data_IF_173308911924
#
_entry.id   IF_173308911924
#
_cell.length_a   1.000
_cell.length_b   1.000
_cell.length_c   1.000
_cell.angle_alpha   90.00
_cell.angle_beta   90.00
_cell.angle_gamma   90.00
#
_symmetry.space_group_name_H-M   'P 1'
#
loop_
_entity.id
_entity.type
_entity.pdbx_description
1 polymer ?
#
# COMPACT_ATOMS: atom_id res chain seq x y z
N UNK A 1 2.83 -4.46 -1.69
CA UNK A 1 2.31 -5.38 -1.10
C UNK A 1 0.85 -5.64 -1.13
N UNK A 2 -0.05 -4.64 -1.12
CA UNK A 2 -1.50 -4.69 -1.25
C UNK A 2 -1.98 -5.14 -2.66
N UNK A 3 -1.62 -4.43 -3.35
CA UNK A 3 -1.83 -5.13 -4.81
C UNK A 3 -1.13 -6.16 -5.25
N UNK A 4 -0.23 -6.83 -4.71
CA UNK A 4 -0.02 -8.30 -4.89
C UNK A 4 -0.26 -9.40 -3.81
N UNK A 5 -0.97 -8.99 -2.82
CA UNK A 5 -1.67 -10.30 -2.51
C UNK A 5 -3.20 -9.96 -2.98
N UNK A 6 -3.74 -8.54 -3.33
CA UNK A 6 -5.33 -8.67 -3.88
C UNK A 6 -5.18 -9.80 -5.21
N UNK A 7 -4.51 -9.07 -6.15
CA UNK A 7 -4.05 -9.80 -7.20
C UNK A 7 -3.59 -11.65 -7.34
N UNK A 8 -2.91 -12.04 -6.71
CA UNK A 8 -2.46 -13.36 -6.57
C UNK A 8 -3.99 -14.45 -5.94
N UNK A 9 -4.57 -13.49 -4.45
CA UNK A 9 -5.15 -14.24 -4.52
C UNK A 9 -6.27 -14.02 -5.14
N UNK A 10 -6.73 -13.26 -6.21
CA UNK A 10 -7.78 -13.96 -7.11
C UNK A 10 -7.43 -14.18 -8.57
N UNK A 11 -6.23 -14.16 -8.58
CA UNK A 11 -5.77 -14.82 -9.97
C UNK A 11 -5.69 -16.82 -9.13
N UNK A 12 -5.57 -16.84 -8.53
CA UNK A 12 -5.75 -18.20 -7.75
C UNK A 12 -7.55 -18.75 -7.77
N UNK A 13 -8.22 -17.77 -7.40
CA UNK A 13 -9.89 -18.15 -7.11
C UNK A 13 -10.58 -18.08 -8.60
N UNK A 14 -9.71 -17.73 -9.60
CA UNK A 14 -10.05 -17.48 -11.12
C UNK A 14 -9.56 -18.79 -11.86
N UNK A 15 -8.64 -19.12 -11.44
CA UNK A 15 -7.90 -20.28 -11.85
C UNK A 15 -8.59 -21.58 -11.18
N UNK A 16 -9.21 -21.98 -10.10
CA UNK A 16 -10.16 -22.45 -9.68
C UNK A 16 -11.29 -22.93 -10.49
N UNK A 17 -12.28 -22.02 -11.01
CA UNK A 17 -13.10 -21.54 -11.32
C UNK A 17 -12.75 -22.27 -12.91
N UNK A 18 -12.18 -21.51 -13.48
CA UNK A 18 -11.73 -22.16 -14.83
C UNK A 18 -11.36 -23.61 -15.40
N UNK A 19 -10.78 -24.21 -13.70
CA UNK A 19 -10.70 -26.11 -13.75
C UNK A 19 -12.33 -26.02 -13.43
N UNK A 20 -13.20 -25.69 -12.45
CA UNK A 20 -14.27 -26.36 -12.48
C UNK A 20 -15.58 -25.87 -13.66
N UNK A 21 -15.14 -25.26 -14.33
CA UNK A 21 -15.71 -25.11 -15.73
C UNK A 21 -15.30 -25.93 -16.98
N UNK A 22 -14.22 -27.26 -16.41
CA UNK A 22 -13.91 -28.56 -17.14
C UNK A 22 -12.53 -27.89 -17.78
N UNK A 23 -12.25 -26.87 -17.91
CA UNK A 23 -10.94 -26.41 -19.10
C UNK A 23 -9.71 -27.40 -18.71
N UNK A 24 -9.82 -28.14 -17.34
CA UNK A 24 -8.61 -28.96 -16.98
C UNK A 24 -9.07 -30.23 -15.90
N UNK A 25 -9.75 -31.17 -16.66
CA UNK A 25 -10.29 -32.01 -15.67
C UNK A 25 -11.36 -32.45 -14.93
N UNK A 26 -12.22 -30.77 -15.06
CA UNK A 26 -13.09 -30.03 -14.32
C UNK A 26 -13.33 -30.66 -12.63
N UNK A 27 -14.25 -30.88 -12.02
CA UNK A 27 -14.72 -30.91 -10.57
C UNK A 27 -14.17 -32.18 -10.17
N UNK A 28 -13.82 -32.41 -8.81
CA UNK A 28 -12.98 -33.85 -8.60
C UNK A 28 -12.03 -34.29 -8.93
N UNK A 29 -11.45 -33.42 -10.33
CA UNK A 29 -10.14 -33.94 -10.54
C UNK A 29 -8.87 -33.27 -9.57
N UNK A 30 -7.57 -33.99 -10.46
CA UNK A 30 -6.24 -33.37 -9.44
C UNK A 30 -6.32 -32.72 -9.47
N UNK A 31 -6.52 -31.60 -10.85
CA UNK A 31 -6.22 -30.06 -10.76
C UNK A 31 -7.46 -29.50 -10.33
N UNK A 32 -8.53 -29.93 -9.90
CA UNK A 32 -9.48 -29.19 -9.21
C UNK A 32 -8.89 -29.02 -7.84
N UNK A 33 -8.60 -30.39 -7.14
CA UNK A 33 -7.81 -30.04 -5.59
C UNK A 33 -6.81 -29.52 -5.59
N UNK A 34 -5.35 -29.21 -5.89
CA UNK A 34 -4.53 -28.63 -6.41
C UNK A 34 -4.85 -27.12 -6.45
N UNK A 35 -5.77 -26.77 -7.30
CA UNK A 35 -6.44 -25.14 -7.26
C UNK A 35 -7.28 -24.59 -6.20
N UNK A 36 -7.95 -25.30 -5.29
CA UNK A 36 -8.60 -25.42 -3.88
C UNK A 36 -7.19 -24.79 -2.93
N UNK A 37 -6.68 -25.84 -2.96
CA UNK A 37 -5.62 -25.28 -1.82
C UNK A 37 -4.80 -24.10 -3.08
N UNK A 38 -4.57 -24.11 -3.71
CA UNK A 38 -4.16 -22.37 -4.04
C UNK A 38 -5.34 -21.06 -3.78
N UNK A 39 -6.38 -21.62 -3.89
CA UNK A 39 -7.43 -20.54 -3.45
C UNK A 39 -7.22 -20.33 -2.20
N UNK A 40 -7.40 -21.44 -1.26
CA UNK A 40 -7.53 -21.53 0.04
C UNK A 40 -6.36 -20.87 0.75
N UNK A 41 -5.03 -20.50 0.22
CA UNK A 41 -3.86 -19.65 0.71
C UNK A 41 -4.19 -18.44 0.12
N UNK A 42 -4.97 -18.35 -0.73
CA UNK A 42 -5.67 -17.12 -1.88
C UNK A 42 -6.39 -16.29 -0.91
N UNK A 43 -6.96 -16.90 0.10
CA UNK A 43 -8.55 -16.24 0.58
C UNK A 43 -8.13 -15.33 1.49
N UNK A 44 -6.44 -15.80 2.27
CA UNK A 44 -6.30 -14.70 3.45
C UNK A 44 -5.49 -13.12 2.63
N UNK A 45 -4.65 -13.67 1.36
CA UNK A 45 -4.51 -12.03 0.77
C UNK A 45 -5.26 -11.64 -0.17
N UNK A 46 -6.52 -12.06 -0.64
CA UNK A 46 -7.02 -10.96 -1.35
C UNK A 46 -8.14 -10.72 -0.60
N UNK A 47 -8.77 -11.30 0.44
CA UNK A 47 -10.06 -10.52 1.40
C UNK A 47 -9.60 -10.08 2.59
N UNK A 48 -9.16 -10.38 3.24
CA UNK A 48 -8.38 -9.73 4.60
C UNK A 48 -6.84 -8.98 4.43
N UNK A 49 -5.54 -9.20 4.25
CA UNK A 49 -4.56 -9.06 3.98
C UNK A 49 -4.14 -7.35 2.81
N UNK A 50 -4.82 -8.14 1.63
CA UNK A 50 -4.82 -7.23 0.54
C UNK A 50 -5.60 -5.94 0.80
N UNK A 51 -6.39 -5.54 1.08
CA UNK A 51 -7.69 -4.79 1.37
C UNK A 51 -7.40 -3.94 2.74
N UNK A 52 -6.46 -4.88 3.48
CA UNK A 52 -6.80 -4.21 5.55
C UNK A 52 -5.02 -3.03 4.93
N UNK A 53 -4.03 -3.37 3.82
CA UNK A 53 -3.32 -2.27 4.17
C UNK A 53 -3.49 -0.82 3.06
N UNK A 54 -4.54 -0.73 2.73
CA UNK A 54 -4.91 0.57 2.41
C UNK A 54 -5.43 1.66 3.39
N UNK A 55 -6.67 0.92 4.12
CA UNK A 55 -6.58 1.84 5.73
C UNK A 55 -5.63 1.72 6.49
N UNK A 56 -5.01 0.66 6.70
CA UNK A 56 -3.41 0.26 7.32
C UNK A 56 -2.34 2.30 7.85
N UNK A 57 -2.48 2.50 6.53
CA UNK A 57 -1.93 3.36 5.69
C UNK A 57 -2.44 4.79 5.98
N UNK A 58 -3.50 4.70 5.67
CA UNK A 58 -4.72 5.77 6.12
C UNK A 58 -4.66 6.56 7.89
N UNK A 59 -4.58 5.33 8.27
CA UNK A 59 -4.54 5.49 10.10
C UNK A 59 -3.60 5.84 10.26
N UNK A 60 -2.33 4.82 10.28
CA UNK A 60 -0.81 5.25 10.62
C UNK A 60 -0.16 6.79 9.88
N UNK A 61 -1.00 7.10 8.82
CA UNK A 61 -0.37 8.74 8.31
C UNK A 61 -1.35 9.82 9.25
N UNK A 62 -2.24 9.19 9.61
CA UNK A 62 -3.39 9.65 10.59
C UNK A 62 -2.98 10.56 11.76
N UNK A 63 -2.37 9.59 12.78
CA UNK A 63 -2.41 9.18 13.71
C UNK A 63 -0.56 9.51 13.90
N UNK A 64 0.23 9.57 12.95
CA UNK A 64 1.60 10.15 12.62
C UNK A 64 1.48 11.88 12.49
N UNK A 65 0.27 12.54 11.78
CA UNK A 65 0.07 13.76 11.60
C UNK A 65 -0.25 14.76 13.31
N UNK A 66 -1.22 13.75 13.96
CA UNK A 66 -2.06 14.22 15.08
C UNK A 66 -0.49 14.62 16.13
N UNK A 67 0.39 13.29 16.00
CA UNK A 67 0.69 13.10 17.20
C UNK A 67 2.63 14.52 16.96
N UNK A 68 2.78 14.64 15.47
CA UNK A 68 4.05 15.04 15.61
C UNK A 68 3.75 16.77 16.29
N UNK A 69 2.97 17.18 16.49
CA UNK A 69 3.06 18.66 17.47
C UNK A 69 3.36 18.35 18.91
N UNK A 70 3.30 17.11 19.34
CA UNK A 70 3.03 16.76 20.74
C UNK A 70 4.97 16.49 20.70
N UNK A 71 5.14 15.62 19.83
CA UNK A 71 6.74 14.55 19.78
C UNK A 71 7.81 16.46 20.44
N UNK A 72 7.53 17.20 18.94
CA UNK A 72 8.42 18.60 18.65
C UNK A 72 8.22 19.12 19.89
N UNK A 73 7.31 19.67 20.14
CA UNK A 73 6.98 20.04 21.63
C UNK A 73 8.15 19.73 22.82
N UNK A 74 7.79 18.45 23.29
CA UNK A 74 8.97 17.81 24.14
C UNK A 74 10.06 17.61 23.67
N UNK A 75 10.52 16.72 22.24
CA UNK A 75 11.93 17.03 22.37
C UNK A 75 13.01 18.00 22.03
N UNK A 76 12.01 19.04 21.42
CA UNK A 76 13.11 20.67 21.21
C UNK A 76 12.75 21.61 22.43
N UNK A 77 12.75 21.05 23.87
CA UNK A 77 12.42 21.55 24.81
C UNK A 77 11.96 23.24 24.67
N UNK A 78 10.98 23.24 24.19
CA UNK A 78 10.15 24.97 23.80
C UNK A 78 11.12 26.22 23.30
N UNK A 79 11.59 25.51 22.93
CA UNK A 79 12.60 26.71 21.59
C UNK A 79 12.12 26.79 20.79
N UNK A 80 11.27 27.51 20.49
CA UNK A 80 10.56 28.12 18.98
C UNK A 80 11.21 28.82 17.87
N UNK A 81 12.65 29.56 18.13
CA UNK A 81 13.60 30.09 17.35
C UNK A 81 13.85 28.33 16.58
N UNK A 82 14.36 27.62 17.21
CA UNK A 82 14.71 26.34 16.35
C UNK A 82 13.72 25.66 15.56
N UNK A 83 12.30 25.72 16.31
CA UNK A 83 11.34 24.95 15.82
C UNK A 83 10.93 25.77 14.49
N UNK A 84 10.64 27.20 14.85
CA UNK A 84 10.27 27.96 13.48
C UNK A 84 11.52 27.33 12.02
N UNK A 85 12.77 27.84 12.62
CA UNK A 85 13.90 27.47 11.88
C UNK A 85 13.43 26.08 10.87
N UNK A 86 14.04 25.02 11.61
CA UNK A 86 13.23 23.47 10.93
C UNK A 86 11.73 23.81 10.18
N UNK A 87 10.86 24.40 10.31
CA UNK A 87 9.46 24.56 10.02
C UNK A 87 9.97 25.40 8.77
N UNK A 88 10.38 26.80 8.56
CA UNK A 88 11.12 27.41 7.18
C UNK A 88 11.59 26.30 6.38
N UNK A 89 12.80 25.52 6.86
CA UNK A 89 13.92 24.93 6.15
C UNK A 89 12.69 23.73 5.23
N UNK A 90 11.94 22.67 6.37
CA UNK A 90 11.41 21.84 5.61
C UNK A 90 10.31 22.18 4.40
N UNK A 91 9.73 23.37 4.75
CA UNK A 91 8.66 24.12 3.87
C UNK A 91 9.12 24.01 2.40
N UNK A 92 10.95 24.81 2.29
CA UNK A 92 11.87 25.00 1.56
C UNK A 92 11.82 23.68 0.66
N UNK A 93 12.32 22.25 1.52
CA UNK A 93 13.13 21.44 0.65
C UNK A 93 11.72 20.95 0.31
N UNK A 94 9.97 20.64 0.92
CA UNK A 94 9.15 20.28 -0.01
C UNK A 94 8.67 20.79 -1.24
N UNK A 95 8.83 22.46 -1.20
CA UNK A 95 8.83 22.83 -1.96
C UNK A 95 10.09 22.38 -3.33
N UNK A 96 11.00 22.58 -2.96
CA UNK A 96 12.01 22.30 -3.75
C UNK A 96 11.78 21.27 -4.39
N UNK A 97 11.22 20.38 -4.05
CA UNK A 97 10.60 18.66 -4.01
C UNK A 97 9.71 18.40 -5.52
N UNK A 98 8.93 19.19 -4.94
CA UNK A 98 7.52 19.52 -6.01
C UNK A 98 8.19 20.21 -7.20
N UNK A 99 8.99 21.34 -7.71
CA UNK A 99 9.38 21.61 -8.60
C UNK A 99 9.94 20.54 -9.80
N UNK A 100 10.84 19.88 -8.54
CA UNK A 100 11.66 18.62 -9.35
C UNK A 100 10.85 18.03 -9.53
N UNK A 101 10.28 17.37 -9.14
CA UNK A 101 9.21 16.11 -9.80
C UNK A 101 8.36 16.50 -10.88
N UNK A 102 7.81 17.94 -10.54
CA UNK A 102 7.04 18.84 -11.98
C UNK A 102 7.58 18.66 -13.15
N UNK A 103 8.59 19.50 -12.88
CA UNK A 103 9.82 19.52 -14.20
C UNK A 103 9.83 18.32 -14.46
N UNK A 104 10.41 17.07 -14.12
CA UNK A 104 10.96 15.81 -14.59
C UNK A 104 9.58 15.37 -15.14
N UNK A 105 8.16 15.13 -14.33
CA UNK A 105 7.76 14.70 -15.22
C UNK A 105 6.82 15.75 -16.91
N UNK A 106 7.20 17.49 -16.77
CA UNK A 106 7.36 17.62 -18.22
C UNK A 106 8.08 17.37 -19.25
N UNK A 107 9.39 16.81 -18.75
CA UNK A 107 10.78 16.63 -19.65
C UNK A 107 10.56 15.48 -20.44
N UNK A 108 9.67 14.85 -19.51
CA UNK A 108 9.06 12.77 -20.39
C UNK A 108 7.82 13.08 -21.48
N UNK A 109 7.38 14.32 -21.78
CA UNK A 109 6.52 14.44 -22.63
C UNK A 109 7.37 15.48 -23.55
N UNK A 110 8.52 15.56 -24.11
CA UNK A 110 9.01 16.45 -25.10
C UNK A 110 10.16 15.38 -25.85
#
# INVERSE_FOLDING_TARGET
MAVFLSNSGGAWDNAKKMVEDGHHGGKNSDAHAATIIGDTVGDPFKDTAGPAINPLIKVMNLVGLLITPAIVSLALGGSTTISTVIGIGATLVIIAALIRNRRQATAILN
#
